data_IF_452298762957
#
_entry.id   IF_452298762957
#
_cell.length_a   1.000
_cell.length_b   1.000
_cell.length_c   1.000
_cell.angle_alpha   90.00
_cell.angle_beta   90.00
_cell.angle_gamma   90.00
#
_symmetry.space_group_name_H-M   'P 1'
#
loop_
_entity.id
_entity.type
_entity.pdbx_description
1 polymer ?
#
# COMPACT_ATOMS: atom_id res chain seq x y z
N UNK A 1 47.18 17.80 -6.48
CA UNK A 1 45.63 17.30 -7.23
C UNK A 1 44.73 17.50 -6.17
N UNK A 2 44.20 17.88 -5.90
CA UNK A 2 42.32 17.72 -4.86
C UNK A 2 41.95 17.12 -5.82
N UNK A 3 41.41 15.64 -5.55
CA UNK A 3 40.47 15.18 -6.40
C UNK A 3 39.17 16.30 -5.82
N UNK A 4 38.35 16.15 -6.69
CA UNK A 4 37.03 17.29 -6.78
C UNK A 4 36.16 15.67 -6.26
N UNK A 5 35.49 16.43 -4.53
CA UNK A 5 34.52 14.71 -4.16
C UNK A 5 33.17 15.47 -4.79
N UNK A 6 33.07 14.00 -5.23
CA UNK A 6 31.91 14.00 -6.31
C UNK A 6 30.73 14.67 -5.26
N UNK A 7 30.17 15.78 -6.26
CA UNK A 7 28.99 16.34 -5.42
C UNK A 7 27.44 14.87 -5.30
N UNK A 8 26.49 14.93 -4.47
CA UNK A 8 26.24 14.03 -4.60
C UNK A 8 24.77 13.95 -5.96
N UNK A 9 25.72 13.32 -6.54
CA UNK A 9 24.21 12.78 -7.98
C UNK A 9 22.80 12.79 -7.08
N UNK A 10 22.32 13.74 -7.83
CA UNK A 10 20.73 13.63 -7.89
C UNK A 10 20.47 12.23 -8.25
N UNK A 11 19.44 11.62 -7.56
CA UNK A 11 18.77 10.40 -7.66
C UNK A 11 18.69 10.12 -9.30
N UNK A 12 18.93 9.09 -9.75
CA UNK A 12 18.47 8.73 -11.14
C UNK A 12 16.20 9.22 -11.47
N UNK A 13 16.19 9.39 -12.48
CA UNK A 13 14.92 9.55 -12.96
C UNK A 13 13.79 8.39 -12.78
N UNK A 14 14.33 7.04 -12.74
CA UNK A 14 13.87 5.98 -11.88
C UNK A 14 13.59 5.92 -10.50
N UNK A 15 14.76 6.20 -10.40
CA UNK A 15 14.95 5.81 -8.65
C UNK A 15 13.36 6.88 -8.58
N UNK A 16 13.82 8.00 -8.67
CA UNK A 16 12.54 8.86 -8.04
C UNK A 16 11.01 8.60 -8.18
N UNK A 17 11.34 8.13 -9.66
CA UNK A 17 9.79 7.15 -9.86
C UNK A 17 9.61 6.00 -9.14
N UNK A 18 10.41 5.23 -8.55
CA UNK A 18 10.38 4.15 -7.82
C UNK A 18 10.12 4.37 -6.30
N UNK A 19 10.90 5.66 -5.84
CA UNK A 19 10.40 6.07 -4.32
C UNK A 19 9.29 6.25 -4.94
N UNK A 20 8.30 7.40 -5.23
CA UNK A 20 6.96 7.71 -5.55
C UNK A 20 5.98 6.61 -5.53
N UNK A 21 6.39 6.00 -6.48
CA UNK A 21 5.47 4.52 -6.59
C UNK A 21 5.12 3.58 -4.93
N UNK A 22 6.50 3.84 -4.38
CA UNK A 22 6.52 2.79 -2.89
C UNK A 22 5.84 4.10 -2.21
N UNK A 23 5.93 4.77 -1.93
CA UNK A 23 5.41 6.21 -0.93
C UNK A 23 3.51 6.12 -1.20
N UNK A 24 3.21 6.13 -2.84
CA UNK A 24 1.94 6.03 -3.24
C UNK A 24 1.33 4.89 -2.37
N UNK A 25 1.93 3.88 -2.56
CA UNK A 25 1.73 2.21 -2.17
C UNK A 25 1.49 2.00 -0.99
N UNK A 26 1.75 3.11 -0.29
CA UNK A 26 1.84 2.82 2.07
C UNK A 26 0.76 3.30 1.42
N UNK A 27 1.03 4.96 0.73
CA UNK A 27 -0.17 6.03 1.38
C UNK A 27 -1.83 5.39 1.22
N UNK A 28 -1.96 4.11 -0.02
CA UNK A 28 -3.24 4.02 -0.66
C UNK A 28 -3.58 2.69 0.79
N UNK A 29 -2.74 2.15 1.55
CA UNK A 29 -2.86 0.82 2.65
C UNK A 29 -3.30 1.96 3.79
N UNK A 30 -2.95 3.16 4.04
CA UNK A 30 -3.50 3.93 5.53
C UNK A 30 -4.69 4.16 4.91
N UNK A 31 -5.12 5.03 3.56
CA UNK A 31 -6.07 5.24 3.53
C UNK A 31 -7.03 4.15 3.43
N UNK A 32 -6.67 3.04 2.88
CA UNK A 32 -7.94 2.29 2.94
C UNK A 32 -8.42 1.82 3.96
N UNK A 33 -7.58 1.71 5.34
CA UNK A 33 -7.58 1.72 6.43
C UNK A 33 -8.27 2.28 7.85
N UNK A 34 -8.25 4.03 6.98
CA UNK A 34 -8.89 5.05 7.75
C UNK A 34 -10.26 4.76 7.06
N UNK A 35 -10.61 4.37 5.76
CA UNK A 35 -11.82 4.47 4.87
C UNK A 35 -12.55 3.41 6.22
N UNK A 36 -12.20 2.08 6.30
CA UNK A 36 -12.71 0.96 7.16
C UNK A 36 -12.83 1.10 8.17
N UNK A 37 -12.07 1.92 9.16
CA UNK A 37 -12.19 2.45 10.72
C UNK A 37 -13.36 3.81 10.16
N UNK A 38 -13.54 4.38 9.87
CA UNK A 38 -14.53 5.43 9.15
C UNK A 38 -15.90 4.91 9.10
N UNK A 39 -16.11 4.01 8.44
CA UNK A 39 -17.00 2.85 8.11
C UNK A 39 -17.65 2.37 9.04
N UNK A 40 -16.63 1.55 10.02
CA UNK A 40 -16.73 1.40 10.89
C UNK A 40 -17.58 1.82 12.41
N UNK A 41 -17.00 3.09 12.11
CA UNK A 41 -17.17 3.86 13.30
C UNK A 41 -18.76 4.61 12.84
N UNK A 42 -19.40 4.54 11.20
CA UNK A 42 -20.63 4.65 11.12
C UNK A 42 -20.73 7.03 10.54
N UNK A 43 -19.11 7.00 10.55
CA UNK A 43 -19.19 8.69 10.15
C UNK A 43 -19.30 8.55 8.49
N UNK A 44 -18.54 7.75 7.70
CA UNK A 44 -19.36 7.73 6.68
C UNK A 44 -19.87 6.56 6.13
N UNK A 45 -21.09 6.23 5.05
CA UNK A 45 -20.84 4.71 4.56
C UNK A 45 -20.22 4.58 2.99
N UNK A 46 -20.02 3.60 2.71
CA UNK A 46 -19.67 3.31 1.54
C UNK A 46 -20.21 3.46 0.35
N UNK A 47 -21.71 3.62 0.10
CA UNK A 47 -22.63 4.63 -0.26
C UNK A 47 -22.44 5.81 -0.64
N UNK A 48 -21.23 6.62 -0.27
CA UNK A 48 -21.16 7.90 -0.13
C UNK A 48 -19.67 7.96 -1.16
N UNK A 49 -19.39 6.73 -1.68
CA UNK A 49 -18.45 6.83 -2.77
C UNK A 49 -18.81 7.02 -3.80
N UNK A 50 -18.66 7.47 -5.22
CA UNK A 50 -18.91 7.50 -6.62
C UNK A 50 -18.51 5.83 -7.06
N UNK A 51 -19.31 5.20 -7.75
CA UNK A 51 -19.28 3.64 -8.37
C UNK A 51 -18.09 3.38 -8.84
N UNK A 52 -17.16 3.83 -9.27
CA UNK A 52 -15.98 3.69 -9.46
C UNK A 52 -14.49 3.62 -8.57
N UNK A 53 -14.83 4.48 -7.61
CA UNK A 53 -13.97 3.85 -6.02
C UNK A 53 -14.89 3.18 -5.33
N UNK A 54 -16.00 2.62 -5.28
CA UNK A 54 -16.49 1.78 -4.81
C UNK A 54 -15.79 0.34 -5.21
N UNK A 55 -15.72 0.45 -6.38
CA UNK A 55 -15.59 -1.01 -7.10
C UNK A 55 -13.99 -0.99 -6.76
N UNK A 56 -12.91 0.06 -6.48
CA UNK A 56 -11.94 -0.09 -6.56
C UNK A 56 -11.01 -0.15 -4.97
N UNK A 57 -12.54 -0.07 -4.19
CA UNK A 57 -12.14 -0.09 -3.05
C UNK A 57 -12.70 -1.54 -2.29
N UNK A 58 -13.62 -2.31 -3.22
CA UNK A 58 -13.37 -4.05 -3.08
C UNK A 58 -12.68 -4.84 -4.08
N UNK A 59 -12.39 -4.26 -4.56
CA UNK A 59 -10.93 -4.87 -5.62
C UNK A 59 -9.33 -4.77 -4.43
N UNK A 60 -9.44 -3.78 -3.70
CA UNK A 60 -8.42 -3.26 -2.83
C UNK A 60 -8.36 -4.35 -1.64
N UNK A 61 -9.70 -4.38 -0.98
CA UNK A 61 -9.84 -5.50 -0.16
C UNK A 61 -9.95 -6.80 -0.44
N UNK A 62 -10.23 -7.18 -1.40
CA UNK A 62 -10.35 -8.73 -2.31
C UNK A 62 -8.80 -9.33 -2.11
N UNK A 63 -7.72 -8.08 -2.84
CA UNK A 63 -6.40 -8.56 -3.40
C UNK A 63 -5.31 -8.65 -1.73
N UNK A 64 -6.10 -7.67 -0.33
CA UNK A 64 -5.54 -7.72 1.06
C UNK A 64 -6.07 -8.84 1.69
N UNK A 65 -7.09 -9.68 1.59
CA UNK A 65 -7.44 -10.58 1.93
C UNK A 65 -7.00 -12.03 1.31
N UNK A 66 -6.46 -12.25 -0.21
CA UNK A 66 -6.08 -13.53 -0.91
C UNK A 66 -4.65 -13.19 -0.47
N UNK A 67 -3.86 -11.68 -0.02
CA UNK A 67 -2.76 -11.81 1.00
C UNK A 67 -2.71 -12.69 1.76
N UNK A 68 -3.48 -12.11 2.93
CA UNK A 68 -3.72 -12.79 4.32
C UNK A 68 -3.43 -13.79 3.84
N UNK A 69 -4.59 -14.50 3.78
CA UNK A 69 -4.52 -15.76 3.46
C UNK A 69 -3.46 -16.39 2.71
N UNK A 70 -3.16 -16.47 2.42
CA UNK A 70 -1.80 -16.63 1.17
C UNK A 70 -0.63 -16.63 2.50
N UNK A 71 -0.33 -15.45 3.13
CA UNK A 71 0.48 -15.55 4.41
C UNK A 71 0.36 -16.41 5.51
N UNK A 72 -1.08 -16.73 5.76
CA UNK A 72 -1.29 -17.60 7.03
C UNK A 72 -1.27 -18.93 6.56
N UNK A 73 -1.12 -19.20 5.19
CA UNK A 73 -1.01 -20.76 4.90
C UNK A 73 0.70 -21.11 5.03
N UNK A 74 1.51 -19.51 4.76
CA UNK A 74 2.55 -20.09 4.91
C UNK A 74 3.45 -20.15 6.57
N UNK A 75 2.51 -19.98 7.34
CA UNK A 75 2.42 -19.23 8.64
C UNK A 75 2.39 -20.95 9.01
N UNK A 76 1.17 -21.56 8.89
CA UNK A 76 1.20 -22.93 9.36
C UNK A 76 1.95 -24.27 8.72
N UNK A 77 2.15 -23.87 7.54
CA UNK A 77 3.69 -24.65 7.16
C UNK A 77 4.74 -24.61 7.85
N UNK A 78 5.32 -23.55 8.87
CA UNK A 78 6.30 -23.48 9.76
C UNK A 78 6.25 -23.87 10.62
N UNK A 79 4.61 -24.22 11.29
CA UNK A 79 4.44 -24.70 12.81
C UNK A 79 4.71 -26.41 12.54
N UNK A 80 5.20 -27.04 11.82
CA UNK A 80 5.97 -27.96 12.44
C UNK A 80 7.37 -28.51 12.55
N UNK A 81 7.84 -28.49 13.74
CA UNK A 81 8.89 -28.96 14.29
C UNK A 81 9.21 -28.61 15.93
#
# INVERSE_FOLDING_TARGET
MSDPTPAPEAPAPDEEREHLSRTDADLARITEDLIDILIARGVIQFTDFPAPAQAKLLQRRASRAALSRRLQLLDDDQGVI
#
